data_IF_949925576439
#
_entry.id   IF_949925576439
#
_cell.length_a   1.000
_cell.length_b   1.000
_cell.length_c   1.000
_cell.angle_alpha   90.00
_cell.angle_beta   90.00
_cell.angle_gamma   90.00
#
_symmetry.space_group_name_H-M   'P 1'
#
loop_
_entity.id
_entity.type
_entity.pdbx_description
1 polymer ?
#
# COMPACT_ATOMS: atom_id res chain seq x y z
N UNK A 1 6.47 8.65 6.72
CA UNK A 1 5.63 9.58 6.15
C UNK A 1 4.44 8.67 5.70
N UNK A 2 2.89 9.00 5.93
CA UNK A 2 1.62 8.62 5.50
C UNK A 2 0.94 8.37 4.85
N UNK A 3 0.68 7.94 3.95
CA UNK A 3 -0.47 8.43 2.93
C UNK A 3 -1.91 7.17 3.36
N UNK A 4 -2.76 7.68 2.78
CA UNK A 4 -4.02 6.24 2.76
C UNK A 4 -4.46 6.14 1.07
N UNK A 5 -5.30 4.87 1.17
CA UNK A 5 -5.83 4.96 -0.45
C UNK A 5 -7.09 4.08 0.09
N UNK A 6 -8.01 4.82 -0.48
CA UNK A 6 -9.95 4.18 -0.32
C UNK A 6 -9.42 3.16 -1.63
N UNK A 7 -9.82 1.72 -1.12
CA UNK A 7 -10.06 0.97 -2.54
C UNK A 7 -11.45 0.82 -2.65
N UNK A 8 -12.15 1.53 -2.01
CA UNK A 8 -14.01 1.12 -1.99
C UNK A 8 -14.47 0.18 -0.84
N UNK A 9 -15.59 0.36 -0.95
CA UNK A 9 -16.47 -1.04 0.03
C UNK A 9 -16.06 -0.97 1.25
N UNK A 10 -15.18 0.12 2.02
CA UNK A 10 -15.10 0.28 3.20
C UNK A 10 -13.69 -0.18 3.55
N UNK A 11 -12.67 -0.46 2.38
CA UNK A 11 -11.48 -0.91 2.52
C UNK A 11 -10.54 0.24 2.12
N UNK A 12 -9.93 0.34 3.59
CA UNK A 12 -8.32 1.46 2.94
C UNK A 12 -7.28 0.42 3.28
N UNK A 13 -5.85 1.03 2.65
CA UNK A 13 -4.46 0.54 2.74
C UNK A 13 -3.56 2.22 3.17
N UNK A 14 -3.46 1.76 4.21
CA UNK A 14 -2.79 2.93 4.68
C UNK A 14 -1.01 2.37 4.31
N UNK A 15 -0.20 2.96 3.97
CA UNK A 15 1.69 3.21 3.98
C UNK A 15 2.10 3.86 4.97
N UNK A 16 2.76 3.91 5.28
CA UNK A 16 3.55 4.45 6.20
C UNK A 16 5.33 4.18 5.96
N UNK A 17 6.10 5.09 5.84
CA UNK A 17 7.43 5.17 5.35
C UNK A 17 7.88 5.65 7.13
N UNK A 18 8.95 4.67 7.24
CA UNK A 18 9.55 4.35 9.17
C UNK A 18 10.80 4.34 8.39
N UNK A 19 11.44 5.46 8.58
CA UNK A 19 12.86 5.31 7.83
C UNK A 19 13.19 4.25 6.84
N UNK A 20 13.90 3.18 6.78
CA UNK A 20 14.18 2.38 5.35
C UNK A 20 12.44 1.60 5.37
N UNK A 21 11.73 0.98 6.42
CA UNK A 21 10.37 -0.08 6.17
C UNK A 21 9.16 0.77 5.84
N UNK A 22 8.68 0.51 4.51
CA UNK A 22 7.58 0.64 4.52
C UNK A 22 6.21 -0.14 5.39
N UNK A 23 5.47 0.64 5.95
CA UNK A 23 4.43 -0.79 7.01
C UNK A 23 3.23 -0.53 5.54
N UNK A 24 2.70 -1.33 5.65
CA UNK A 24 1.10 -1.56 4.86
C UNK A 24 0.33 -1.83 6.18
N UNK A 25 -0.59 -1.43 6.00
CA UNK A 25 -1.74 -1.79 7.24
C UNK A 25 -2.97 -1.69 6.30
N UNK A 26 -3.81 -3.17 6.16
CA UNK A 26 -5.07 -3.20 5.45
C UNK A 26 -6.60 -2.79 6.38
N UNK A 27 -7.16 -1.90 6.36
CA UNK A 27 -8.54 -2.06 7.31
C UNK A 27 -9.78 -2.20 6.55
N UNK A 28 -10.57 -3.41 7.18
CA UNK A 28 -11.61 -3.62 6.31
C UNK A 28 -12.56 -3.62 6.95
N UNK A 29 -13.71 -3.38 6.93
CA UNK A 29 -15.19 -3.60 7.41
C UNK A 29 -15.89 -2.21 7.73
N UNK A 30 -16.89 -2.66 8.39
CA UNK A 30 -18.35 -1.42 9.01
C UNK A 30 -17.89 -1.36 10.02
N UNK A 31 -18.74 -0.34 10.53
CA UNK A 31 -18.55 0.37 11.81
C UNK A 31 -19.19 -0.76 12.90
N UNK A 32 -18.38 -1.46 14.05
CA UNK A 32 -18.74 -2.25 14.83
C UNK A 32 -17.72 -3.71 14.32
N UNK A 33 -17.48 -3.62 12.93
CA UNK A 33 -16.34 -4.98 12.76
C UNK A 33 -15.67 -4.32 11.73
N UNK A 34 -14.32 -3.84 12.39
CA UNK A 34 -12.84 -3.69 11.81
C UNK A 34 -11.87 -4.30 11.53
N UNK A 35 -11.71 -5.25 10.77
CA UNK A 35 -10.16 -6.26 10.53
C UNK A 35 -9.61 -5.34 10.06
N UNK A 36 -8.51 -5.53 10.97
CA UNK A 36 -6.77 -4.74 10.42
C UNK A 36 -5.95 -6.05 10.16
N UNK A 37 -5.30 -5.68 9.64
CA UNK A 37 -3.78 -6.26 9.22
C UNK A 37 -2.74 -5.21 8.60
N UNK A 38 -1.52 -5.68 9.34
CA UNK A 38 -0.24 -4.59 9.26
C UNK A 38 0.96 -5.32 8.73
N UNK A 39 1.51 -5.14 7.67
CA UNK A 39 2.93 -5.84 7.45
C UNK A 39 3.99 -4.37 6.98
N UNK A 40 5.23 -5.27 7.82
CA UNK A 40 6.53 -4.50 7.55
C UNK A 40 7.33 -5.05 6.17
N UNK A 41 7.65 -3.74 5.44
CA UNK A 41 8.97 -4.57 4.49
C UNK A 41 10.26 -3.79 4.15
N UNK A 42 11.21 -4.14 4.23
CA UNK A 42 12.78 -3.49 3.55
C UNK A 42 12.37 -2.92 2.59
N UNK A 43 12.33 -1.58 2.21
CA UNK A 43 12.13 -1.50 0.81
C UNK A 43 13.41 -0.17 0.38
N UNK A 44 13.94 0.10 1.69
CA UNK A 44 14.90 1.47 1.48
C UNK A 44 13.63 2.99 1.68
N UNK A 45 14.50 3.57 1.90
CA UNK A 45 13.71 5.53 2.05
C UNK A 45 13.49 6.07 0.88
N UNK A 46 11.81 6.11 1.13
CA UNK A 46 11.01 6.89 -0.03
C UNK A 46 11.83 8.19 -0.46
N UNK A 47 11.81 7.85 -1.84
CA UNK A 47 12.04 9.22 -2.96
C UNK A 47 11.17 9.64 -3.54
N UNK A 48 9.99 9.07 -3.27
CA UNK A 48 9.01 10.10 -4.06
C UNK A 48 7.43 9.83 -3.17
N UNK A 49 6.14 9.85 -3.45
CA UNK A 49 5.05 9.75 -2.86
C UNK A 49 4.84 8.44 -3.75
N UNK A 50 4.57 7.50 -2.57
CA UNK A 50 3.86 5.95 -3.11
C UNK A 50 2.91 5.63 -4.36
N UNK A 51 2.75 5.17 -5.15
CA UNK A 51 1.88 5.20 -6.24
C UNK A 51 0.52 3.57 -5.65
N UNK A 52 -0.41 3.68 -5.92
CA UNK A 52 -1.32 2.24 -6.36
C UNK A 52 -2.08 1.96 -7.29
N UNK A 53 -2.09 0.88 -7.73
CA UNK A 53 -2.76 0.43 -8.69
C UNK A 53 -3.45 -0.42 -8.81
N UNK A 54 -5.06 0.13 -8.87
CA UNK A 54 -6.29 -1.32 -8.66
C UNK A 54 -6.00 -2.30 -10.04
N UNK A 55 -5.52 -3.66 -9.40
CA UNK A 55 -5.93 -4.81 -10.19
C UNK A 55 -7.12 -5.58 -10.05
N UNK A 56 -7.29 -6.92 -10.93
CA UNK A 56 -8.26 -7.81 -10.53
C UNK A 56 -8.27 -8.13 -9.55
N UNK A 57 -7.06 -8.72 -8.87
CA UNK A 57 -6.76 -9.46 -7.75
C UNK A 57 -7.03 -8.70 -6.27
N UNK A 58 -6.99 -7.66 -6.43
CA UNK A 58 -6.33 -6.91 -5.11
C UNK A 58 -6.28 -5.25 -5.82
N UNK A 59 -4.62 -4.93 -4.94
CA UNK A 59 -3.80 -3.49 -5.59
C UNK A 59 -2.38 -3.91 -5.62
N UNK A 60 -1.95 -3.37 -6.51
CA UNK A 60 -0.27 -3.02 -6.41
C UNK A 60 0.58 -1.80 -5.97
N UNK A 61 1.07 -2.02 -4.69
CA UNK A 61 1.56 -1.27 -4.45
C UNK A 61 3.37 -1.19 -4.74
N UNK A 62 3.91 0.59 -5.70
CA UNK A 62 4.64 1.36 -6.06
C UNK A 62 5.62 2.04 -5.36
N UNK A 63 6.54 1.56 -4.70
CA UNK A 63 7.75 2.14 -3.60
C UNK A 63 8.83 2.51 -4.80
N UNK A 64 8.87 3.83 -4.87
CA UNK A 64 10.16 4.45 -5.39
C UNK A 64 10.95 4.78 -4.11
N UNK A 65 12.63 4.53 -4.75
CA UNK A 65 13.57 4.41 -3.29
C UNK A 65 15.02 4.87 -4.33
N UNK A 66 15.85 4.75 -3.10
CA UNK A 66 17.41 5.33 -4.27
C UNK A 66 18.07 3.57 -4.82
N UNK A 67 17.51 2.89 -3.96
CA UNK A 67 17.87 1.47 -4.37
C UNK A 67 17.24 0.82 -5.53
N UNK A 68 15.87 1.72 -5.69
CA UNK A 68 15.01 0.96 -7.52
C UNK A 68 13.83 1.26 -7.15
N UNK A 69 12.58 0.54 -7.93
CA UNK A 69 11.32 0.29 -7.54
C UNK A 69 11.18 -0.90 -7.01
N UNK A 70 10.31 -0.56 -5.95
CA UNK A 70 9.22 -2.17 -5.02
C UNK A 70 8.44 -2.17 -5.50
N UNK A 71 7.77 -3.45 -5.23
CA UNK A 71 6.28 -3.50 -5.89
C UNK A 71 6.45 -4.29 -4.64
N UNK A 72 4.98 -4.09 -3.80
CA UNK A 72 3.81 -4.93 -2.61
C UNK A 72 2.38 -5.25 -3.62
N UNK A 73 2.29 -6.28 -3.17
CA UNK A 73 0.77 -6.81 -3.64
C UNK A 73 0.30 -6.98 -2.31
N UNK A 74 -1.08 -6.38 -2.51
CA UNK A 74 -2.24 -6.32 -1.55
C UNK A 74 -3.46 -7.46 -2.00
N UNK A 75 -3.96 -8.28 -1.15
CA UNK A 75 -5.08 -9.09 -1.91
C UNK A 75 -5.79 -8.97 -0.46
N UNK A 76 -6.69 -8.22 -0.34
CA UNK A 76 -7.38 -8.35 1.17
C UNK A 76 -6.59 -8.21 2.18
N UNK A 77 -6.14 -9.13 3.45
CA UNK A 77 -5.43 -8.53 4.32
C UNK A 77 -3.67 -9.46 4.07
N UNK A 78 -3.63 -10.34 3.04
CA UNK A 78 -2.71 -10.74 2.86
C UNK A 78 -1.76 -9.57 1.73
N UNK A 79 -0.40 -9.59 2.27
CA UNK A 79 0.52 -8.84 1.36
C UNK A 79 1.74 -9.82 1.42
N UNK A 80 2.34 -9.05 0.06
CA UNK A 80 3.68 -9.85 -0.26
C UNK A 80 4.41 -9.40 -1.15
N UNK A 81 5.78 -9.50 -1.08
CA UNK A 81 6.85 -8.29 -1.92
C UNK A 81 6.65 -8.97 -3.43
N UNK A 82 6.77 -8.57 -4.32
CA UNK A 82 6.67 -9.29 -6.26
C UNK A 82 8.60 -8.94 -6.27
N UNK A 83 9.06 -10.36 -6.94
CA UNK A 83 10.28 -10.29 -7.17
C UNK A 83 10.69 -9.60 -8.71
N UNK A 84 9.72 -8.71 -9.35
CA UNK A 84 9.66 -8.10 -10.64
C UNK A 84 8.98 -6.57 -10.91
N UNK A 85 9.01 -5.83 -11.96
CA UNK A 85 8.08 -5.33 -12.50
C UNK A 85 6.85 -5.88 -12.87
N UNK A 86 5.44 -5.84 -12.06
CA UNK A 86 3.68 -6.24 -12.78
C UNK A 86 3.74 -5.92 -14.12
N UNK A 87 2.86 -6.57 -14.62
CA UNK A 87 2.48 -5.96 -15.92
C UNK A 87 1.13 -4.99 -15.42
N UNK A 88 1.27 -3.51 -15.48
CA UNK A 88 0.12 -2.71 -15.28
C UNK A 88 -0.68 -2.63 -16.39
N UNK A 89 -1.07 -3.56 -17.41
CA UNK A 89 -1.87 -3.30 -18.42
C UNK A 89 -3.03 -2.25 -18.86
N UNK A 90 -4.23 -2.57 -17.96
CA UNK A 90 -5.77 -1.67 -17.98
C UNK A 90 -5.76 -1.54 -16.78
N UNK A 91 -4.07 -1.41 -15.75
CA UNK A 91 -4.38 -1.39 -13.98
C UNK A 91 -5.04 0.20 -14.13
N UNK A 92 -6.09 0.95 -13.15
CA UNK A 92 -6.00 2.05 -12.87
C UNK A 92 -5.31 2.51 -11.47
N UNK A 93 -4.44 3.64 -11.69
CA UNK A 93 -3.73 4.25 -10.65
C UNK A 93 -4.86 5.03 -9.86
N UNK A 94 -4.64 4.38 -8.24
CA UNK A 94 -5.62 4.99 -7.25
C UNK A 94 -5.01 6.45 -6.75
N UNK A 95 -6.19 7.17 -6.87
CA UNK A 95 -5.74 8.77 -5.33
C UNK A 95 -5.46 8.02 -4.46
N UNK A 96 -3.70 8.96 -4.07
CA UNK A 96 -3.62 8.56 -2.43
C UNK A 96 -3.71 9.87 -2.12
N UNK A 97 -3.53 9.63 -0.50
CA UNK A 97 -3.96 11.04 -0.01
C UNK A 97 -3.24 11.13 1.33
N UNK A 98 -2.10 12.01 1.50
CA UNK A 98 -1.14 12.36 2.41
C UNK A 98 -2.01 12.10 3.76
N UNK A 99 -1.39 11.93 4.99
CA UNK A 99 -2.34 11.50 6.43
C UNK A 99 -0.89 11.76 7.41
N UNK A 100 -1.45 12.41 8.58
CA UNK A 100 -0.56 12.72 9.42
C UNK A 100 0.10 11.09 10.10
N UNK A 101 -1.06 10.00 10.39
CA UNK A 101 -0.67 9.12 10.71
C UNK A 101 -1.50 7.96 10.11
N UNK A 102 -0.99 6.64 10.40
CA UNK A 102 -1.32 5.29 10.03
C UNK A 102 -2.56 5.15 11.29
N UNK A 103 -3.36 4.23 11.49
CA UNK A 103 -4.37 3.69 12.43
C UNK A 103 -2.92 2.60 13.04
N UNK A 104 -3.04 3.02 14.41
CA UNK A 104 -2.27 1.89 15.52
C UNK A 104 -2.70 0.58 15.36
#
# INVERSE_FOLDING_TARGET
MAYVCELGTGQRVYLDNQGTQTVVTTVSGSVGQQQQASNSFQTGSWTSPPQLFQTPNGVVLKIETAQGEHFIQVQGSSMSVMSGTPSFGSSQQMQVQQVATTPA
#
